data_IF_316965752785
#
_entry.id   IF_316965752785
#
_cell.length_a   1.000
_cell.length_b   1.000
_cell.length_c   1.000
_cell.angle_alpha   90.00
_cell.angle_beta   90.00
_cell.angle_gamma   90.00
#
_symmetry.space_group_name_H-M   'P 1'
#
loop_
_entity.id
_entity.type
_entity.pdbx_description
1 polymer ?
#
# COMPACT_ATOMS: atom_id res chain seq x y z
N UNK A 1 -69.49 -40.01 -2.31
CA UNK A 1 -70.12 -39.97 -3.62
C UNK A 1 -69.41 -40.71 -4.82
N UNK A 2 -69.23 -41.59 -5.26
CA UNK A 2 -69.34 -42.67 -6.34
C UNK A 2 -68.16 -41.84 -6.97
N UNK A 3 -66.88 -43.09 -7.58
CA UNK A 3 -67.38 -44.22 -8.50
C UNK A 3 -67.51 -43.83 -9.50
N UNK A 4 -66.64 -44.40 -10.83
CA UNK A 4 -66.01 -45.76 -11.70
C UNK A 4 -65.80 -45.95 -12.37
N UNK A 5 -64.70 -46.37 -13.05
CA UNK A 5 -64.68 -47.41 -13.41
C UNK A 5 -63.50 -47.37 -15.00
N UNK A 6 -62.66 -48.40 -15.26
CA UNK A 6 -62.18 -49.06 -16.24
C UNK A 6 -62.42 -48.65 -17.66
N UNK A 7 -61.33 -49.15 -18.46
CA UNK A 7 -60.98 -50.74 -19.22
C UNK A 7 -59.56 -50.58 -19.51
N UNK A 8 -58.77 -50.66 -19.63
CA UNK A 8 -57.61 -51.97 -20.63
C UNK A 8 -57.60 -51.74 -21.96
N UNK A 9 -56.25 -51.71 -22.45
CA UNK A 9 -56.29 -52.22 -23.61
C UNK A 9 -54.73 -52.72 -24.18
N UNK A 10 -54.26 -53.81 -24.42
CA UNK A 10 -53.07 -54.60 -24.13
C UNK A 10 -52.56 -54.38 -25.73
N UNK A 11 -51.40 -54.10 -25.94
CA UNK A 11 -50.68 -54.55 -27.39
C UNK A 11 -49.57 -54.66 -26.92
N UNK A 12 -49.51 -55.83 -27.57
CA UNK A 12 -48.14 -56.52 -27.48
C UNK A 12 -47.04 -55.56 -28.59
N UNK A 13 -45.73 -55.70 -28.96
CA UNK A 13 -44.95 -55.19 -29.12
C UNK A 13 -43.81 -56.07 -29.55
N UNK A 14 -43.45 -56.65 -30.51
CA UNK A 14 -41.87 -57.33 -30.44
C UNK A 14 -41.07 -56.61 -30.24
N UNK A 15 -40.05 -57.09 -29.07
CA UNK A 15 -38.76 -56.69 -29.62
C UNK A 15 -37.99 -57.73 -29.90
N UNK A 16 -37.28 -56.85 -31.11
CA UNK A 16 -36.43 -57.38 -31.88
C UNK A 16 -35.14 -57.05 -31.23
N UNK A 17 -34.48 -57.87 -30.61
CA UNK A 17 -32.55 -57.57 -30.25
C UNK A 17 -32.08 -57.86 -31.31
N UNK A 18 -31.05 -56.25 -31.77
CA UNK A 18 -30.21 -55.98 -32.50
C UNK A 18 -29.01 -55.94 -31.49
N UNK A 19 -28.23 -57.48 -31.77
CA UNK A 19 -27.12 -57.10 -30.93
C UNK A 19 -26.10 -55.81 -30.97
N UNK A 20 -26.30 -55.03 -30.75
CA UNK A 20 -24.47 -53.77 -31.72
C UNK A 20 -23.45 -54.43 -30.73
N UNK A 21 -22.17 -55.13 -31.27
CA UNK A 21 -20.70 -54.93 -30.51
C UNK A 21 -20.50 -53.21 -30.89
N UNK A 22 -20.43 -52.77 -29.33
CA UNK A 22 -19.59 -51.89 -29.61
C UNK A 22 -18.56 -51.52 -28.87
N UNK A 23 -17.28 -51.83 -29.39
CA UNK A 23 -15.79 -51.71 -29.04
C UNK A 23 -15.88 -51.14 -28.37
N UNK A 24 -15.18 -50.94 -26.77
CA UNK A 24 -15.05 -50.01 -26.05
C UNK A 24 -13.34 -49.59 -26.72
N UNK A 25 -13.34 -48.09 -27.04
CA UNK A 25 -12.60 -47.42 -27.25
C UNK A 25 -12.31 -46.82 -25.62
N UNK A 26 -11.63 -47.26 -25.29
CA UNK A 26 -10.78 -46.79 -23.69
C UNK A 26 -10.23 -45.22 -24.60
N UNK A 27 -10.94 -44.10 -24.13
CA UNK A 27 -10.09 -42.60 -24.20
C UNK A 27 -8.79 -42.61 -23.65
N UNK A 28 -7.82 -42.70 -24.34
CA UNK A 28 -6.28 -42.15 -23.71
C UNK A 28 -6.82 -40.88 -23.03
N UNK A 29 -6.54 -40.98 -22.31
CA UNK A 29 -5.99 -39.64 -20.95
C UNK A 29 -4.55 -39.53 -21.78
N UNK A 30 -4.77 -38.92 -22.09
CA UNK A 30 -3.06 -38.02 -22.02
C UNK A 30 -2.94 -37.22 -21.52
N UNK A 31 -1.85 -38.12 -20.29
CA UNK A 31 -1.24 -37.39 -19.27
C UNK A 31 -0.24 -35.90 -19.81
N UNK A 32 -1.11 -35.19 -19.19
CA UNK A 32 -0.70 -33.88 -19.45
C UNK A 32 0.32 -33.90 -18.28
N UNK A 33 1.53 -33.98 -19.00
CA UNK A 33 2.96 -33.51 -18.03
C UNK A 33 3.00 -31.88 -17.54
N UNK A 34 2.98 -32.16 -16.39
CA UNK A 34 3.00 -30.83 -15.50
C UNK A 34 4.55 -31.26 -15.61
N UNK A 35 5.23 -30.49 -16.43
CA UNK A 35 6.74 -30.03 -16.52
C UNK A 35 6.39 -28.44 -16.75
N UNK A 36 6.07 -27.41 -15.76
CA UNK A 36 6.04 -26.63 -16.23
C UNK A 36 7.17 -26.18 -14.64
N UNK A 37 8.29 -26.18 -14.46
CA UNK A 37 9.27 -25.50 -13.50
C UNK A 37 9.64 -24.11 -14.53
N UNK A 38 8.38 -23.18 -14.68
CA UNK A 38 8.56 -22.06 -14.67
C UNK A 38 10.06 -21.61 -13.76
N UNK A 39 11.49 -21.77 -14.33
CA UNK A 39 12.46 -21.44 -13.80
C UNK A 39 11.85 -19.40 -14.32
N UNK A 40 11.18 -19.06 -13.43
CA UNK A 40 10.92 -17.42 -13.20
C UNK A 40 12.52 -17.15 -13.40
N UNK A 41 13.32 -16.61 -14.33
CA UNK A 41 14.50 -16.01 -14.83
C UNK A 41 14.02 -14.89 -14.04
N UNK A 42 15.26 -14.45 -12.86
CA UNK A 42 15.09 -13.06 -12.35
C UNK A 42 14.98 -11.77 -13.47
N UNK A 43 14.34 -10.82 -13.49
CA UNK A 43 14.69 -9.81 -14.20
C UNK A 43 16.08 -9.22 -14.62
N UNK A 44 15.86 -8.78 -15.40
CA UNK A 44 17.48 -8.47 -16.07
C UNK A 44 17.94 -7.00 -15.54
N UNK A 45 16.99 -6.02 -14.84
CA UNK A 45 17.07 -4.98 -14.11
C UNK A 45 16.09 -4.82 -12.58
N UNK A 46 16.29 -4.50 -11.88
CA UNK A 46 16.02 -4.14 -10.11
C UNK A 46 14.47 -3.51 -10.50
N UNK A 47 13.70 -4.09 -9.38
CA UNK A 47 12.75 -3.48 -9.21
C UNK A 47 12.66 -2.93 -7.45
N UNK A 48 12.88 -1.35 -7.42
CA UNK A 48 12.99 -0.88 -6.47
C UNK A 48 14.51 -1.00 -5.56
N UNK A 49 15.21 -1.00 -6.69
CA UNK A 49 16.40 -0.74 -6.97
C UNK A 49 17.49 -2.57 -5.93
N UNK A 50 16.42 -3.83 -6.09
CA UNK A 50 17.29 -5.09 -5.78
C UNK A 50 16.11 -5.96 -6.71
N UNK A 51 16.91 -6.66 -7.37
CA UNK A 51 16.40 -7.58 -8.31
C UNK A 51 15.53 -8.48 -7.94
N UNK A 52 15.44 -8.77 -6.44
CA UNK A 52 14.78 -9.98 -5.62
C UNK A 52 13.26 -9.45 -5.12
N UNK A 53 12.93 -8.11 -5.29
CA UNK A 53 12.26 -7.24 -5.31
C UNK A 53 10.93 -7.58 -6.49
N UNK A 54 12.00 -7.89 -7.75
CA UNK A 54 10.66 -7.95 -8.90
C UNK A 54 9.84 -9.29 -8.58
N UNK A 55 10.70 -10.44 -8.25
CA UNK A 55 9.22 -11.59 -7.67
C UNK A 55 8.41 -11.51 -6.54
N UNK A 56 8.67 -10.35 -5.55
CA UNK A 56 7.57 -10.40 -4.42
C UNK A 56 6.21 -9.68 -4.65
N UNK A 57 5.96 -10.29 -4.28
CA UNK A 57 4.35 -9.42 -4.01
C UNK A 57 4.45 -8.17 -3.57
N UNK A 58 3.79 -6.91 -3.46
CA UNK A 58 3.39 -5.80 -2.98
C UNK A 58 3.66 -5.79 -1.56
N UNK A 59 2.30 -6.73 -0.72
CA UNK A 59 2.99 -6.82 0.36
C UNK A 59 4.00 -7.45 1.42
N UNK A 60 4.39 -8.45 0.40
CA UNK A 60 5.83 -8.73 0.83
C UNK A 60 6.97 -8.27 0.50
N UNK A 61 6.86 -7.04 0.38
CA UNK A 61 8.31 -5.97 0.14
C UNK A 61 8.24 -4.88 1.48
N UNK A 62 9.49 -4.37 1.76
CA UNK A 62 9.37 -3.36 3.08
C UNK A 62 9.93 -2.35 2.07
N UNK A 63 9.30 -1.41 2.30
CA UNK A 63 8.96 -0.15 1.57
C UNK A 63 9.67 1.13 2.56
N UNK A 64 10.68 1.81 2.52
CA UNK A 64 11.31 3.20 3.24
C UNK A 64 9.78 4.11 3.16
N UNK A 65 9.08 4.47 4.59
CA UNK A 65 7.86 5.25 4.29
C UNK A 65 8.56 6.66 5.15
N UNK A 66 8.26 8.02 4.92
CA UNK A 66 8.34 9.36 5.39
C UNK A 66 6.94 9.56 5.68
N UNK A 67 6.98 9.89 7.14
CA UNK A 67 5.38 10.26 7.91
C UNK A 67 5.34 11.90 7.38
N UNK A 68 4.40 12.00 7.17
CA UNK A 68 4.16 13.79 6.23
C UNK A 68 4.95 14.05 5.67
N UNK A 69 5.47 13.52 4.54
CA UNK A 69 6.75 14.06 3.45
C UNK A 69 6.83 15.29 2.92
N UNK A 70 5.80 15.67 2.96
CA UNK A 70 5.64 17.30 2.48
C UNK A 70 6.05 18.00 3.57
N UNK A 71 5.97 18.15 5.05
CA UNK A 71 6.18 18.84 6.21
C UNK A 71 7.25 19.00 6.08
N UNK A 72 7.74 19.83 5.87
CA UNK A 72 9.95 19.86 5.96
C UNK A 72 10.07 21.73 5.88
N UNK A 73 11.38 21.74 6.05
CA UNK A 73 12.11 22.56 6.47
C UNK A 73 12.19 23.56 4.70
N UNK A 74 12.79 22.60 4.01
CA UNK A 74 12.86 22.78 2.76
C UNK A 74 11.79 23.69 2.35
N UNK A 75 10.10 23.67 2.77
CA UNK A 75 9.41 23.72 2.11
C UNK A 75 8.56 24.55 2.88
N UNK A 76 8.89 25.13 3.67
CA UNK A 76 8.34 26.06 4.42
C UNK A 76 7.99 25.92 5.14
N UNK A 77 7.67 25.05 5.78
CA UNK A 77 6.99 24.67 6.96
C UNK A 77 7.75 24.01 8.37
N UNK A 78 7.89 24.79 9.22
CA UNK A 78 8.56 25.05 10.55
C UNK A 78 8.08 24.60 11.79
N UNK A 79 8.65 24.00 12.69
CA UNK A 79 8.40 23.41 14.08
C UNK A 79 7.38 24.50 14.55
N UNK A 80 6.00 23.94 15.40
CA UNK A 80 5.99 22.25 15.65
C UNK A 80 5.17 21.70 14.25
N UNK A 81 4.76 22.05 13.54
CA UNK A 81 4.24 21.02 12.14
C UNK A 81 5.01 20.55 11.15
N UNK A 82 6.65 20.67 11.43
CA UNK A 82 7.61 20.06 10.39
C UNK A 82 7.63 18.30 10.89
N UNK A 83 8.04 17.81 9.83
CA UNK A 83 8.53 16.26 10.31
C UNK A 83 9.69 16.46 9.93
N UNK A 84 10.06 17.03 8.93
CA UNK A 84 11.59 16.59 8.29
C UNK A 84 12.32 17.91 8.22
N UNK A 85 13.55 17.54 7.38
CA UNK A 85 14.25 18.81 7.18
C UNK A 85 14.22 18.95 5.64
N UNK A 86 14.26 18.12 4.75
CA UNK A 86 14.67 18.34 3.20
C UNK A 86 12.86 17.39 2.35
N UNK A 87 12.56 17.93 1.65
CA UNK A 87 11.64 17.82 0.78
C UNK A 87 11.59 16.46 0.01
N UNK A 88 10.99 16.22 -0.91
CA UNK A 88 10.54 15.16 -1.66
C UNK A 88 11.80 14.35 -2.63
N UNK A 89 12.35 15.83 -3.43
CA UNK A 89 13.72 15.72 -4.19
C UNK A 89 15.07 14.79 -3.44
N UNK A 90 15.27 15.45 -2.10
CA UNK A 90 16.11 14.59 -1.08
C UNK A 90 15.58 13.10 -0.63
N UNK A 91 14.39 13.16 -0.50
CA UNK A 91 13.53 11.80 0.11
C UNK A 91 13.94 10.77 -1.57
N UNK A 92 13.32 11.20 -2.37
CA UNK A 92 13.45 9.92 -3.57
C UNK A 92 15.17 9.93 -3.47
N UNK A 93 15.68 10.63 -3.60
CA UNK A 93 17.43 10.51 -3.88
C UNK A 93 17.96 9.53 -3.10
N UNK A 94 17.73 9.46 -1.58
CA UNK A 94 17.90 8.37 -0.49
C UNK A 94 17.14 7.12 -0.71
N UNK A 95 16.50 7.05 -1.75
CA UNK A 95 15.59 5.97 -1.96
C UNK A 95 13.89 5.36 -1.13
N UNK A 96 13.70 6.72 -0.52
CA UNK A 96 12.18 6.49 -0.39
C UNK A 96 11.09 6.00 -1.58
N UNK A 97 10.22 5.20 -1.00
CA UNK A 97 9.58 4.79 -2.46
C UNK A 97 7.58 5.23 -1.51
N UNK A 98 7.44 5.27 -0.25
CA UNK A 98 6.09 4.94 0.64
C UNK A 98 6.18 6.81 1.13
N UNK A 99 4.74 7.74 0.91
CA UNK A 99 4.95 8.50 1.33
C UNK A 99 3.76 9.09 2.12
N UNK A 100 3.70 9.30 3.36
CA UNK A 100 2.67 9.67 3.92
C UNK A 100 2.36 11.12 3.50
N UNK A 101 0.82 12.01 3.41
CA UNK A 101 0.53 13.38 3.03
C UNK A 101 -0.81 13.40 3.75
N UNK A 102 -1.25 14.45 3.96
CA UNK A 102 -2.54 15.38 4.93
C UNK A 102 -2.97 16.49 3.26
N UNK A 103 -3.91 15.72 2.73
CA UNK A 103 -5.08 16.93 1.87
C UNK A 103 -5.97 17.61 2.68
N UNK A 104 -5.77 18.97 3.10
CA UNK A 104 -7.11 20.06 3.27
C UNK A 104 -7.27 21.08 2.06
N UNK A 105 -8.25 21.76 2.13
CA UNK A 105 -8.34 22.69 1.51
C UNK A 105 -7.55 24.04 2.12
N UNK A 106 -7.54 24.87 1.26
CA UNK A 106 -6.44 26.21 2.15
C UNK A 106 -7.03 26.62 3.24
N UNK A 107 -8.48 27.10 2.96
CA UNK A 107 -9.03 27.83 4.16
C UNK A 107 -10.13 26.69 4.82
N UNK A 108 -10.87 26.62 5.68
CA UNK A 108 -12.29 26.48 6.13
C UNK A 108 -13.24 26.48 5.18
N UNK A 109 -13.86 25.77 4.95
CA UNK A 109 -15.25 25.99 4.05
C UNK A 109 -15.14 26.38 3.02
N UNK A 110 -13.92 26.53 2.19
CA UNK A 110 -13.61 27.17 0.95
C UNK A 110 -13.31 25.52 0.22
N UNK A 111 -14.14 24.59 -0.07
CA UNK A 111 -14.47 23.34 -0.93
C UNK A 111 -14.05 23.41 -1.96
N UNK A 112 -13.03 24.25 -2.70
CA UNK A 112 -12.83 23.97 -4.20
C UNK A 112 -11.42 23.10 -4.68
N UNK A 113 -11.19 22.69 -5.99
CA UNK A 113 -10.41 21.52 -6.24
C UNK A 113 -8.89 22.46 -6.07
N UNK A 114 -9.14 24.53 -6.66
CA UNK A 114 -7.85 24.86 -6.48
C UNK A 114 -7.51 25.17 -5.02
N UNK A 115 -8.01 24.80 -4.12
CA UNK A 115 -7.74 24.93 -2.67
C UNK A 115 -7.31 24.16 -1.77
N UNK A 116 -7.14 22.75 -2.55
CA UNK A 116 -6.46 21.55 -1.78
C UNK A 116 -4.88 21.82 -1.91
N UNK A 117 -4.45 21.55 -0.57
CA UNK A 117 -3.22 21.84 -0.51
C UNK A 117 -2.75 20.44 0.88
N UNK A 118 -1.53 20.50 0.61
CA UNK A 118 -0.75 19.95 1.83
C UNK A 118 -0.04 20.05 3.16
N UNK A 119 -1.05 20.16 3.87
CA UNK A 119 -0.91 20.71 5.90
C UNK A 119 -0.67 19.98 6.11
N UNK A 120 -0.24 19.88 7.57
CA UNK A 120 -0.26 18.74 8.50
C UNK A 120 -0.88 19.32 9.86
N UNK A 121 -1.68 18.46 10.06
CA UNK A 121 -2.86 18.50 11.36
C UNK A 121 -4.11 18.28 10.64
N UNK A 122 -5.25 18.62 12.19
CA UNK A 122 -6.59 18.44 12.25
C UNK A 122 -7.17 19.62 12.16
N UNK A 123 -8.43 19.61 11.61
CA UNK A 123 -9.58 20.79 11.01
C UNK A 123 -10.15 21.21 12.02
N UNK A 124 -10.14 19.70 13.41
CA UNK A 124 -11.41 20.18 14.35
C UNK A 124 -11.05 21.28 15.35
N UNK A 125 -9.85 22.27 15.47
CA UNK A 125 -8.91 22.98 16.04
C UNK A 125 -10.02 24.59 15.83
N UNK A 126 -10.79 24.48 14.64
CA UNK A 126 -11.33 25.84 14.18
C UNK A 126 -11.12 26.66 13.20
N UNK A 127 -9.72 26.26 12.78
CA UNK A 127 -8.75 26.88 11.96
C UNK A 127 -8.08 26.08 10.87
N UNK A 128 -7.85 26.50 9.65
CA UNK A 128 -6.82 25.39 9.08
C UNK A 128 -5.73 24.97 9.24
N UNK A 129 -5.70 23.66 8.83
CA UNK A 129 -3.98 23.22 9.98
C UNK A 129 -2.88 24.18 8.73
N UNK A 130 -3.45 24.40 7.48
CA UNK A 130 -2.37 25.81 6.40
C UNK A 130 -1.81 26.79 6.83
N UNK A 131 -2.62 27.18 8.02
CA UNK A 131 -2.22 27.85 8.98
C UNK A 131 -0.65 28.22 9.27
N UNK A 132 -0.32 27.32 9.16
CA UNK A 132 1.12 26.47 10.27
C UNK A 132 2.12 26.44 9.02
N UNK A 133 1.63 26.33 7.60
CA UNK A 133 2.41 26.15 6.34
C UNK A 133 1.55 25.39 5.51
N UNK A 134 1.38 25.53 3.98
CA UNK A 134 1.39 24.37 3.34
C UNK A 134 2.02 24.27 2.12
N UNK A 135 1.87 23.06 1.11
CA UNK A 135 2.83 22.62 0.11
C UNK A 135 1.76 22.84 -1.21
N UNK A 136 1.61 23.40 -2.61
CA UNK A 136 0.56 23.09 -3.57
C UNK A 136 0.42 21.68 -3.98
N UNK A 137 -0.37 21.07 -3.38
CA UNK A 137 -1.20 19.64 -4.01
C UNK A 137 -0.30 19.17 -5.65
N UNK A 138 -0.77 19.77 -6.33
CA UNK A 138 -0.27 19.64 -7.95
C UNK A 138 0.79 19.97 -8.24
N UNK A 139 1.51 20.96 -7.70
CA UNK A 139 2.82 20.64 -7.75
C UNK A 139 3.92 19.71 -7.46
N UNK A 140 3.61 19.07 -5.86
CA UNK A 140 4.33 18.11 -5.40
C UNK A 140 3.89 16.84 -5.72
N UNK A 141 2.77 16.44 -6.20
CA UNK A 141 2.32 15.45 -6.97
C UNK A 141 2.67 14.97 -8.63
N UNK A 142 2.95 16.58 -9.00
CA UNK A 142 3.66 16.52 -10.33
C UNK A 142 5.31 16.38 -10.12
N UNK A 143 5.58 16.69 -9.39
CA UNK A 143 7.15 16.58 -9.44
C UNK A 143 7.41 14.87 -8.79
N UNK A 144 6.29 14.30 -7.99
CA UNK A 144 6.57 12.75 -7.76
C UNK A 144 6.09 12.24 -8.79
N UNK A 145 5.16 12.93 -9.96
CA UNK A 145 5.15 11.49 -10.91
C UNK A 145 6.72 11.52 -12.15
N UNK A 146 7.16 13.18 -11.96
CA UNK A 146 8.17 13.02 -13.12
C UNK A 146 9.50 12.68 -12.14
N UNK A 147 9.39 12.05 -11.06
CA UNK A 147 10.39 11.14 -10.74
C UNK A 147 10.29 9.63 -10.67
N UNK A 148 8.59 9.30 -10.67
CA UNK A 148 8.67 8.39 -11.30
C UNK A 148 9.04 7.80 -12.56
N UNK A 149 8.52 8.66 -13.50
CA UNK A 149 8.53 8.41 -15.27
C UNK A 149 9.64 8.53 -15.43
N UNK A 150 11.01 9.13 -14.17
CA UNK A 150 12.55 8.96 -14.59
C UNK A 150 12.65 7.19 -14.39
N UNK A 151 11.97 7.16 -13.03
CA UNK A 151 12.37 5.82 -12.64
C UNK A 151 11.50 4.91 -12.74
N UNK A 152 10.82 4.11 -14.09
CA UNK A 152 9.97 3.55 -14.59
C UNK A 152 10.07 1.90 -13.60
N UNK A 153 10.74 1.47 -12.75
CA UNK A 153 11.10 0.25 -12.59
C UNK A 153 10.81 0.46 -10.71
N UNK A 154 10.49 1.56 -10.34
CA UNK A 154 9.99 1.49 -8.91
C UNK A 154 8.33 1.65 -9.11
N UNK A 155 7.75 1.08 -7.76
CA UNK A 155 6.84 1.25 -7.08
C UNK A 155 6.72 2.11 -6.07
N UNK A 156 5.36 2.89 -6.13
CA UNK A 156 5.57 4.26 -5.40
C UNK A 156 4.39 3.83 -4.37
N UNK A 157 4.04 4.22 -3.15
CA UNK A 157 2.99 4.18 -2.40
C UNK A 157 2.89 5.71 -1.99
N UNK A 158 1.19 6.18 -1.72
CA UNK A 158 0.94 7.18 -1.07
C UNK A 158 -0.32 6.99 0.03
N UNK A 159 0.38 7.03 1.04
CA UNK A 159 -0.84 7.02 2.18
C UNK A 159 -1.34 8.45 2.92
N UNK A 160 -2.64 8.43 1.73
CA UNK A 160 -2.93 9.69 3.04
C UNK A 160 -4.17 10.13 3.73
N UNK A 161 -3.56 11.14 4.42
CA UNK A 161 -4.80 11.27 5.48
C UNK A 161 -5.44 12.11 4.95
N UNK A 162 -6.63 12.30 4.49
CA UNK A 162 -7.37 12.71 3.70
C UNK A 162 -8.38 13.49 4.11
N UNK A 163 -8.76 14.91 4.03
CA UNK A 163 -9.55 16.27 4.31
C UNK A 163 -10.58 16.54 3.31
N UNK A 164 -10.48 16.21 2.18
CA UNK A 164 -11.17 16.73 1.05
C UNK A 164 -11.96 15.90 0.28
N UNK A 165 -13.02 16.81 -0.05
CA UNK A 165 -13.81 15.06 -0.84
C UNK A 165 -13.02 14.66 -1.76
N UNK A 166 -13.51 13.11 -2.22
CA UNK A 166 -12.81 12.15 -3.29
C UNK A 166 -12.56 12.91 -4.36
N UNK A 167 -13.64 13.24 -4.99
CA UNK A 167 -13.68 13.57 -6.66
C UNK A 167 -12.60 15.17 -6.30
N UNK A 168 -12.24 15.89 -5.16
CA UNK A 168 -11.14 16.94 -5.73
C UNK A 168 -9.62 16.29 -5.70
N UNK A 169 -9.85 15.48 -4.56
CA UNK A 169 -8.12 14.63 -4.30
C UNK A 169 -8.91 13.92 -5.99
N UNK A 170 -9.17 13.18 -6.76
CA UNK A 170 -9.31 12.56 -7.68
C UNK A 170 -8.48 14.01 -8.62
N UNK A 171 -9.32 14.97 -8.91
CA UNK A 171 -8.86 15.98 -9.47
C UNK A 171 -7.76 16.57 -9.70
N UNK A 172 -6.89 16.54 -8.11
CA UNK A 172 -5.91 16.71 -7.94
C UNK A 172 -4.55 16.26 -8.68
N UNK A 173 -5.30 14.62 -8.52
CA UNK A 173 -4.01 13.67 -8.89
C UNK A 173 -4.17 13.83 -10.79
N UNK A 174 -5.20 13.96 -11.14
CA UNK A 174 -5.28 13.99 -12.65
C UNK A 174 -4.88 15.08 -13.22
N UNK A 175 -4.36 16.30 -12.51
CA UNK A 175 -4.11 17.54 -12.52
C UNK A 175 -2.64 17.72 -12.54
N UNK A 176 -1.98 16.42 -12.08
CA UNK A 176 -0.28 15.83 -11.73
C UNK A 176 -0.68 14.89 -12.97
N UNK A 177 -1.18 14.45 -13.13
CA UNK A 177 -1.54 13.34 -14.62
C UNK A 177 -0.58 12.21 -13.58
N UNK A 178 -0.44 12.48 -12.53
CA UNK A 178 -0.44 10.80 -11.33
C UNK A 178 -1.10 9.98 -11.18
N UNK A 179 -2.92 10.32 -11.60
CA UNK A 179 -3.74 9.00 -11.39
C UNK A 179 -3.58 8.15 -12.38
N UNK A 180 -3.06 8.30 -13.69
CA UNK A 180 -2.71 7.24 -14.67
C UNK A 180 -1.91 6.11 -14.03
N UNK A 181 -1.60 6.46 -13.19
CA UNK A 181 -0.31 5.84 -12.71
C UNK A 181 -0.56 4.61 -11.52
N UNK A 182 -2.05 4.80 -11.07
CA UNK A 182 -3.14 4.77 -9.91
C UNK A 182 -3.30 2.87 -9.92
N UNK A 183 -2.41 1.90 -9.38
CA UNK A 183 -2.89 0.82 -9.22
C UNK A 183 -4.38 0.21 -8.11
N UNK A 184 -5.56 -0.53 -8.97
CA UNK A 184 -6.58 -0.72 -8.37
C UNK A 184 -6.54 -2.22 -7.92
N UNK A 185 -6.48 -2.53 -6.82
CA UNK A 185 -6.51 -3.49 -5.91
C UNK A 185 -8.23 -3.96 -5.00
N UNK A 186 -8.41 -5.52 -5.51
CA UNK A 186 -9.88 -5.84 -4.97
C UNK A 186 -9.52 -6.52 -3.26
N UNK A 187 -9.98 -6.03 -2.34
CA UNK A 187 -9.79 -6.60 -1.52
C UNK A 187 -9.44 -7.88 -1.01
N UNK A 188 -9.15 -8.65 -0.05
CA UNK A 188 -8.72 -10.03 -0.30
C UNK A 188 -8.42 -10.71 -1.58
N UNK A 189 -7.66 -10.43 -2.54
CA UNK A 189 -6.90 -10.82 -3.85
C UNK A 189 -5.92 -10.84 -3.27
N UNK A 190 -4.88 -11.92 -3.78
CA UNK A 190 -3.50 -12.06 -3.97
C UNK A 190 -3.11 -10.81 -4.33
N UNK A 191 -2.06 -9.62 -3.81
CA UNK A 191 -1.23 -8.51 -4.17
C UNK A 191 -0.36 -9.18 -5.55
N UNK A 192 -0.35 -8.36 -6.76
CA UNK A 192 0.53 -8.58 -7.51
C UNK A 192 1.79 -8.27 -7.51
N UNK A 193 3.06 -9.40 -7.76
CA UNK A 193 4.17 -8.50 -8.06
C UNK A 193 4.99 -7.24 -8.23
N UNK A 194 5.80 -6.54 -7.88
CA UNK A 194 6.43 -5.56 -8.13
C UNK A 194 6.62 -5.45 -10.17
N UNK A 195 7.55 -6.50 -10.30
CA UNK A 195 7.22 -6.97 -11.71
C UNK A 195 6.13 -6.95 -12.47
N UNK A 196 4.87 -7.37 -12.15
CA UNK A 196 3.65 -7.31 -12.95
C UNK A 196 3.02 -5.65 -12.23
N UNK A 197 3.16 -4.82 -11.70
CA UNK A 197 2.49 -3.56 -11.16
C UNK A 197 3.65 -2.97 -12.21
N UNK A 198 4.65 -2.69 -12.31
CA UNK A 198 5.56 -2.10 -13.34
C UNK A 198 5.27 -2.80 -14.53
N UNK A 199 4.88 -3.85 -15.20
CA UNK A 199 4.67 -4.08 -16.57
C UNK A 199 3.28 -3.70 -17.02
N UNK A 200 2.23 -3.60 -16.21
CA UNK A 200 1.26 -2.75 -16.44
C UNK A 200 1.01 -1.29 -16.39
N UNK A 201 1.92 -0.98 -15.98
CA UNK A 201 2.14 0.97 -15.38
C UNK A 201 1.01 1.32 -14.72
N UNK A 202 1.07 0.59 -13.85
CA UNK A 202 0.17 0.96 -12.49
C UNK A 202 1.11 1.03 -10.77
N UNK A 203 2.10 1.62 -11.17
CA UNK A 203 3.35 1.64 -9.96
C UNK A 203 2.76 2.78 -9.24
N UNK A 204 1.44 3.08 -9.07
CA UNK A 204 1.46 3.88 -7.58
C UNK A 204 0.26 3.08 -6.57
N UNK A 205 0.62 3.38 -5.52
CA UNK A 205 -0.62 2.39 -4.85
C UNK A 205 -1.10 3.36 -4.04
N UNK A 206 -2.36 3.62 -4.04
CA UNK A 206 -2.93 4.93 -2.88
C UNK A 206 -3.45 4.60 -2.20
N UNK A 207 -3.31 4.43 -0.67
CA UNK A 207 -4.49 4.37 0.49
C UNK A 207 -4.61 5.60 1.10
N UNK A 208 -6.03 5.45 1.35
CA UNK A 208 -6.92 6.54 2.19
C UNK A 208 -6.24 6.14 3.92
N UNK A 209 -6.29 6.94 4.75
CA UNK A 209 -6.09 6.68 6.31
C UNK A 209 -7.40 6.61 6.64
N UNK A 210 -8.49 7.20 6.48
CA UNK A 210 -9.72 7.33 7.54
C UNK A 210 -10.60 6.87 6.76
N UNK A 211 -10.91 6.03 5.65
CA UNK A 211 -11.51 5.33 5.09
C UNK A 211 -11.35 4.53 3.45
N UNK A 212 -12.55 4.67 2.67
CA UNK A 212 -12.51 4.65 0.64
C UNK A 212 -13.70 4.56 0.85
N UNK A 213 -13.61 4.95 -0.37
CA UNK A 213 -14.49 5.72 -1.44
C UNK A 213 -15.11 4.39 -2.43
N UNK A 214 -16.00 3.63 -2.31
CA UNK A 214 -16.29 2.63 -3.51
C UNK A 214 -16.04 2.96 -5.02
N UNK A 215 -16.93 4.49 -4.95
CA UNK A 215 -16.78 5.12 -6.12
C UNK A 215 -15.46 5.89 -7.17
N UNK A 216 -14.83 5.33 -5.85
CA UNK A 216 -13.60 5.85 -6.26
C UNK A 216 -12.01 4.41 -6.15
N UNK A 217 -12.49 3.50 -6.67
CA UNK A 217 -11.70 2.17 -6.45
C UNK A 217 -9.97 1.96 -6.42
N UNK A 218 -9.16 2.99 -6.93
CA UNK A 218 -7.93 3.37 -7.13
C UNK A 218 -7.30 4.33 -5.64
N UNK A 219 -8.56 4.75 -4.80
CA UNK A 219 -8.30 5.06 -3.83
C UNK A 219 -8.52 3.66 -2.36
N UNK A 220 -7.80 2.88 -2.01
CA UNK A 220 -8.18 2.19 -1.05
C UNK A 220 -8.22 2.15 0.33
N UNK A 221 -9.57 1.76 1.29
CA UNK A 221 -9.59 2.19 2.14
C UNK A 221 -8.01 1.36 3.07
N UNK A 222 -7.67 2.06 3.71
CA UNK A 222 -6.04 1.44 4.50
C UNK A 222 -6.70 0.61 5.85
N UNK A 223 -7.60 0.96 6.25
CA UNK A 223 -7.87 -0.28 7.37
C UNK A 223 -8.49 -1.93 6.75
N UNK A 224 -9.35 -1.10 5.54
CA UNK A 224 -9.52 -2.75 5.19
C UNK A 224 -8.31 -3.49 4.49
N UNK A 225 -7.10 -3.27 4.53
CA UNK A 225 -5.86 -4.20 3.79
C UNK A 225 -4.66 -3.97 4.52
N UNK A 226 -4.60 -3.26 5.74
CA UNK A 226 -3.96 -3.12 6.58
C UNK A 226 -4.19 -3.15 7.93
N UNK A 227 -3.11 -3.18 9.04
CA UNK A 227 -2.71 -3.41 10.12
C UNK A 227 -1.51 -2.57 10.59
N UNK A 228 -1.64 -1.54 11.62
CA UNK A 228 -0.54 -0.70 11.83
C UNK A 228 -0.30 -1.31 13.63
N UNK A 229 1.11 -1.03 13.86
CA UNK A 229 1.37 -0.63 15.24
C UNK A 229 1.48 1.09 15.88
N UNK A 230 1.97 0.93 17.11
CA UNK A 230 1.29 2.67 17.77
C UNK A 230 2.41 3.89 17.35
N UNK A 231 1.63 4.77 17.02
CA UNK A 231 2.45 6.11 16.35
C UNK A 231 3.01 6.92 17.47
N UNK A 232 2.18 6.92 18.75
CA UNK A 232 2.23 7.91 19.34
C UNK A 232 3.53 7.08 20.80
N UNK A 233 4.28 6.74 20.66
CA UNK A 233 5.23 6.26 21.64
C UNK A 233 6.15 7.50 21.84
N UNK A 234 6.57 7.31 23.33
CA UNK A 234 8.34 8.58 23.95
C UNK A 234 9.10 8.21 23.95
N UNK A 235 9.22 6.92 24.02
CA UNK A 235 10.39 5.95 24.10
C UNK A 235 10.98 5.26 23.23
N UNK A 236 11.95 4.44 22.85
CA UNK A 236 12.29 3.47 22.23
C UNK A 236 11.79 2.18 22.75
N UNK A 237 12.17 2.18 23.73
CA UNK A 237 11.78 0.50 24.89
C UNK A 237 10.05 0.68 25.09
N UNK A 238 9.36 1.48 24.64
CA UNK A 238 7.95 1.30 24.63
C UNK A 238 6.89 1.20 22.82
N UNK A 239 8.63 1.14 22.26
CA UNK A 239 7.94 0.65 20.36
C UNK A 239 7.87 -1.01 20.79
N UNK A 240 6.77 -1.44 20.77
CA UNK A 240 6.47 -2.50 20.54
C UNK A 240 5.87 -3.26 19.23
N UNK A 241 5.26 -4.16 18.74
CA UNK A 241 4.74 -4.72 17.67
C UNK A 241 3.01 -5.00 17.83
N UNK A 242 2.69 -4.21 19.00
CA UNK A 242 1.10 -4.49 19.31
C UNK A 242 0.57 -3.95 18.49
N UNK A 243 -0.73 -4.17 17.92
CA UNK A 243 -1.02 -3.62 16.70
C UNK A 243 -2.52 -2.68 17.57
N UNK A 244 -2.34 -1.62 17.15
CA UNK A 244 -3.02 -0.32 17.00
C UNK A 244 -4.42 -0.37 16.96
N UNK A 245 -4.23 -0.19 15.49
CA UNK A 245 -5.39 -0.58 14.49
C UNK A 245 -5.41 -1.53 13.24
N UNK A 246 -6.54 -2.00 12.70
CA UNK A 246 -6.43 -2.94 11.26
C UNK A 246 -6.73 -3.95 12.43
N UNK A 247 -6.65 -5.36 11.59
CA UNK A 247 -7.14 -6.75 11.98
C UNK A 247 -5.27 -7.51 11.25
N UNK A 248 -4.72 -8.64 11.98
CA UNK A 248 -3.05 -9.39 11.33
C UNK A 248 -3.66 -10.30 10.27
N UNK A 249 -4.97 -10.40 10.28
CA UNK A 249 -5.68 -10.92 8.52
C UNK A 249 -5.49 -10.40 7.18
N UNK A 250 -5.13 -9.05 7.41
CA UNK A 250 -5.34 -8.11 6.69
C UNK A 250 -3.52 -8.55 6.27
N UNK A 251 -3.17 -8.23 4.50
CA UNK A 251 -2.12 -7.92 4.14
C UNK A 251 -0.94 -7.20 4.31
N UNK A 252 -1.16 -5.91 4.56
CA UNK A 252 -0.06 -4.96 4.62
C UNK A 252 -0.02 -4.61 6.16
N UNK A 253 1.16 -4.82 6.36
CA UNK A 253 1.70 -4.28 7.90
C UNK A 253 2.11 -2.96 7.73
N UNK A 254 1.89 -2.52 8.47
CA UNK A 254 2.33 -0.68 8.33
C UNK A 254 3.02 -0.46 10.08
N UNK A 255 4.43 -0.32 9.99
CA UNK A 255 5.32 -0.23 11.23
C UNK A 255 5.65 1.27 11.44
N UNK A 256 4.95 1.99 12.06
CA UNK A 256 5.12 3.54 12.41
C UNK A 256 6.15 3.50 13.25
N UNK A 257 7.34 4.21 13.28
CA UNK A 257 8.74 4.64 13.61
C UNK A 257 9.56 5.90 14.15
N UNK A 258 8.37 6.49 14.93
CA UNK A 258 8.58 7.95 15.74
C UNK A 258 8.57 8.08 16.43
N UNK A 259 9.49 8.89 17.33
CA UNK A 259 8.87 9.35 18.88
C UNK A 259 8.23 10.89 18.99
N UNK A 260 7.27 11.02 19.60
CA UNK A 260 6.67 11.88 20.21
C UNK A 260 7.12 12.91 21.78
N UNK A 261 7.29 14.11 21.54
CA UNK A 261 8.21 14.77 22.67
C UNK A 261 6.68 14.62 23.88
N UNK A 262 6.86 15.68 24.87
CA UNK A 262 5.51 15.88 25.60
C UNK A 262 4.59 15.95 25.74
N UNK A 263 4.37 16.90 24.59
CA UNK A 263 3.10 17.78 24.08
C UNK A 263 2.22 17.32 23.15
N UNK A 264 2.96 15.50 22.25
CA UNK A 264 2.48 14.77 21.89
C UNK A 264 2.95 15.15 20.47
N UNK A 265 3.69 16.10 19.99
CA UNK A 265 4.83 16.63 18.93
C UNK A 265 5.77 15.78 18.52
N UNK A 266 5.81 16.01 17.06
CA UNK A 266 7.29 15.28 16.56
C UNK A 266 8.75 15.56 17.29
N UNK A 267 9.43 14.89 17.45
CA UNK A 267 10.51 15.81 18.01
C UNK A 267 11.76 15.54 17.52
N UNK A 268 12.05 16.71 17.13
CA UNK A 268 13.79 16.66 15.84
C UNK A 268 14.71 16.38 16.66
N UNK A 269 14.49 16.66 17.89
CA UNK A 269 15.62 15.93 18.81
C UNK A 269 16.06 14.58 19.09
N UNK A 270 15.18 13.52 18.49
CA UNK A 270 15.19 12.12 18.57
C UNK A 270 15.23 11.47 17.22
N UNK A 271 15.24 12.12 16.50
CA UNK A 271 15.21 11.07 15.13
C UNK A 271 16.31 10.31 14.70
N UNK A 272 18.04 10.56 15.36
CA UNK A 272 18.88 9.78 15.63
C UNK A 272 19.03 8.13 16.03
N UNK A 273 17.66 8.54 17.30
CA UNK A 273 17.45 7.52 18.34
C UNK A 273 16.58 6.44 17.51
N UNK A 274 15.42 6.48 17.12
CA UNK A 274 14.37 5.91 16.65
C UNK A 274 14.86 5.46 15.52
N UNK A 275 15.71 6.21 14.77
CA UNK A 275 16.08 5.93 12.80
C UNK A 275 17.33 5.38 13.50
N UNK A 276 17.81 4.26 14.02
CA UNK A 276 19.22 3.92 14.00
C UNK A 276 18.93 3.49 13.34
N UNK A 277 19.96 2.35 12.42
CA UNK A 277 19.48 1.31 11.18
C UNK A 277 19.71 0.23 11.84
N UNK A 278 20.54 -0.41 13.14
CA UNK A 278 20.56 -1.54 13.93
C UNK A 278 19.08 -1.66 14.74
N UNK A 279 18.81 -0.44 15.17
CA UNK A 279 17.43 -0.81 15.81
C UNK A 279 16.29 -1.09 15.18
N UNK A 280 16.40 -0.23 14.07
CA UNK A 280 15.31 -0.34 12.78
C UNK A 280 14.64 -2.07 11.99
N UNK A 281 16.06 -2.45 12.26
CA UNK A 281 16.18 -4.22 11.86
C UNK A 281 15.55 -4.87 12.61
N UNK A 282 16.23 -4.95 14.39
CA UNK A 282 16.22 -5.62 15.40
C UNK A 282 14.38 -5.57 15.65
N UNK A 283 14.46 -4.37 15.25
CA UNK A 283 12.71 -4.16 15.58
C UNK A 283 11.68 -4.87 14.91
N UNK A 284 11.84 -4.74 13.29
CA UNK A 284 11.63 -4.90 11.96
C UNK A 284 11.54 -6.39 12.15
N UNK A 285 12.75 -7.10 12.42
CA UNK A 285 12.35 -8.75 12.65
C UNK A 285 12.08 -9.13 13.85
N UNK A 286 11.99 -8.71 14.98
CA UNK A 286 11.33 -9.05 16.55
C UNK A 286 9.12 -9.27 15.87
N UNK A 287 9.35 -7.52 15.20
CA UNK A 287 7.78 -8.04 14.81
C UNK A 287 7.44 -8.93 13.85
N UNK A 288 8.46 -9.22 12.78
CA UNK A 288 8.03 -10.32 11.74
C UNK A 288 8.04 -11.73 12.34
N UNK A 289 9.29 -12.31 12.98
CA UNK A 289 8.78 -13.22 13.73
C UNK A 289 7.80 -13.47 14.81
N UNK A 290 7.08 -12.20 15.52
CA UNK A 290 6.00 -12.21 16.49
C UNK A 290 4.55 -12.40 15.49
N UNK A 291 4.59 -12.13 14.40
CA UNK A 291 3.49 -11.30 13.71
C UNK A 291 3.33 -12.72 12.11
N UNK A 292 4.41 -13.81 12.02
CA UNK A 292 4.58 -14.17 10.71
C UNK A 292 4.54 -13.44 9.61
N UNK A 293 4.82 -11.82 9.85
CA UNK A 293 4.52 -11.31 8.34
C UNK A 293 5.28 -10.40 8.35
N UNK A 294 6.23 -9.63 7.51
CA UNK A 294 7.68 -8.64 7.14
C UNK A 294 6.17 -7.43 7.12
N UNK A 295 7.09 -5.95 7.83
CA UNK A 295 6.52 -5.07 7.55
C UNK A 295 6.45 -4.46 5.88
N UNK A 296 5.45 -4.03 5.55
CA UNK A 296 5.49 -3.64 4.23
C UNK A 296 5.61 -1.80 4.48
N UNK A 297 5.97 -1.40 5.38
CA UNK A 297 6.07 -0.39 5.43
C UNK A 297 7.20 0.13 6.82
N UNK A 298 8.17 0.71 6.65
CA UNK A 298 8.56 1.30 7.91
C UNK A 298 8.39 2.85 7.90
N UNK A 299 7.66 3.58 8.56
CA UNK A 299 7.24 5.11 8.39
C UNK A 299 7.96 5.64 9.13
N UNK A 300 9.20 6.90 8.94
CA UNK A 300 9.54 7.46 10.38
C UNK A 300 9.40 8.99 9.99
N UNK A 301 9.79 10.05 11.29
CA UNK A 301 9.92 11.18 11.16
C UNK A 301 11.23 11.56 11.05
N UNK A 302 12.20 12.56 10.83
CA UNK A 302 13.10 13.04 10.72
C UNK A 302 14.23 12.23 9.97
N UNK A 303 13.57 11.52 9.07
CA UNK A 303 14.58 10.55 7.90
C UNK A 303 15.79 10.95 7.93
N UNK A 304 16.43 11.67 7.69
CA UNK A 304 18.12 12.24 7.90
C UNK A 304 18.63 12.10 8.75
N UNK A 305 18.04 11.85 9.64
CA UNK A 305 18.61 11.62 11.28
C UNK A 305 18.83 9.63 11.30
N UNK A 306 18.92 9.30 10.62
CA UNK A 306 19.32 7.65 10.22
C UNK A 306 19.51 7.27 9.12
N UNK A 307 19.18 5.64 8.80
CA UNK A 307 19.04 5.56 7.42
C UNK A 307 17.87 4.50 7.64
N UNK A 308 16.87 4.41 7.55
CA UNK A 308 15.58 3.95 6.98
C UNK A 308 15.92 3.10 6.03
N UNK A 309 16.58 3.51 4.96
CA UNK A 309 16.57 3.02 3.81
C UNK A 309 17.46 1.95 3.67
N UNK A 310 18.66 2.15 4.14
CA UNK A 310 19.50 0.80 4.59
C UNK A 310 19.25 0.04 5.18
N UNK A 311 17.79 0.32 6.34
CA UNK A 311 17.24 -1.25 7.19
C UNK A 311 16.17 -1.81 6.19
N UNK A 312 15.31 -0.74 5.22
CA UNK A 312 14.41 -1.38 4.68
C UNK A 312 15.08 -2.64 3.78
N UNK A 313 16.29 -2.02 2.99
CA UNK A 313 17.21 -3.27 1.87
C UNK A 313 17.43 -4.46 2.72
N UNK A 314 18.12 -3.97 3.79
CA UNK A 314 18.84 -5.33 4.97
C UNK A 314 17.32 -6.14 5.43
N UNK A 315 15.97 -5.77 5.69
CA UNK A 315 14.96 -6.61 5.99
C UNK A 315 14.47 -7.03 4.33
N UNK A 316 14.94 -6.46 3.50
CA UNK A 316 14.44 -7.38 2.09
C UNK A 316 15.36 -8.52 1.93
N UNK A 317 16.61 -8.03 2.19
CA UNK A 317 17.58 -9.19 1.99
C UNK A 317 17.43 -10.08 2.68
N UNK A 318 16.62 -10.10 3.92
CA UNK A 318 16.30 -11.18 5.06
C UNK A 318 15.41 -12.61 4.42
N UNK A 319 15.53 -13.56 4.77
CA UNK A 319 14.54 -14.83 4.85
C UNK A 319 14.88 -15.27 6.16
N UNK A 320 12.93 -15.26 6.17
CA UNK A 320 12.90 -16.28 7.65
C UNK A 320 12.91 -17.61 6.82
N UNK A 321 13.81 -18.34 7.89
CA UNK A 321 14.56 -19.85 7.78
C UNK A 321 13.48 -20.65 8.32
#
# INVERSE_FOLDING_TARGET
MLATYMRKGLSAVVVTLILIFSGCIAPKVDTLSMDQSQDSELPSEPCNGLLILCLRTYDNVTFPETHNAFSTHQDGIYYPASNHQTGLDAQWDAGMRAFMIDTHYENLGDERVETVRLCHGDDDRGFSPCTYGNVDSVNWLTNLRDKMEQNPRDVVTLLVENYVQAEHLKAVFELSQLYEKAFIHEANSPWPTLQQLIEANTTLVLFWEQGGDDSHPWIHDFLTHSWTTNYAEQNTEDMNCDILRGDIEQEVYHMNNWLRGPAGLSDPSRGDEANDVDFLIERANECWQQHGKRPTFIAVDWWEDGDVVAAAKAINELEIN
#
